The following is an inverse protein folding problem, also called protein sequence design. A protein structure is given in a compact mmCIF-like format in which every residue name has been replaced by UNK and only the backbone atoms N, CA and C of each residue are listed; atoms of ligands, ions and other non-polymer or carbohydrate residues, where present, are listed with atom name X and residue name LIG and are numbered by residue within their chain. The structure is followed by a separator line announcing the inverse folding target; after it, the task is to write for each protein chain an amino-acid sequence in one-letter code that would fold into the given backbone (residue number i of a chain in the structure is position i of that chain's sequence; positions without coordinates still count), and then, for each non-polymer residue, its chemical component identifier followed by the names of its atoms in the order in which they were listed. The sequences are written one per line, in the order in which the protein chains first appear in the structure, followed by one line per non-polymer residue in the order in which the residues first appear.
data_IF_377540435248
#
_entry.id   IF_377540435248
#
_cell.length_a   1.000
_cell.length_b   1.000
_cell.length_c   1.000
_cell.angle_alpha   90.00
_cell.angle_beta   90.00
_cell.angle_gamma   90.00
#
_symmetry.space_group_name_H-M   'P 1'
#
loop_
_entity.id
_entity.type
_entity.pdbx_description
1 polymer ?
#
# COMPACT_ATOMS: atom_id res chain seq x y z
N UNK A 1 61.19 22.89 -7.72
CA UNK A 1 60.19 21.56 -7.13
C UNK A 1 59.27 22.69 -6.78
N UNK A 2 58.04 21.78 -7.43
CA UNK A 2 56.33 22.59 -7.87
C UNK A 2 56.09 21.41 -6.52
N UNK A 3 54.93 21.66 -5.70
CA UNK A 3 54.14 20.30 -5.45
C UNK A 3 53.40 19.81 -6.02
N UNK A 4 52.86 18.36 -5.58
CA UNK A 4 51.91 17.47 -6.63
C UNK A 4 50.39 17.96 -5.87
N UNK A 5 49.81 18.21 -6.92
CA UNK A 5 47.92 18.62 -7.44
C UNK A 5 47.68 16.88 -6.73
N UNK A 6 46.94 16.85 -5.30
CA UNK A 6 46.26 15.81 -4.82
C UNK A 6 44.81 15.38 -5.95
N UNK A 7 44.63 14.74 -6.86
CA UNK A 7 43.32 14.58 -6.67
C UNK A 7 42.54 13.51 -5.98
N UNK A 8 41.48 14.29 -5.69
CA UNK A 8 40.25 14.00 -4.92
C UNK A 8 39.22 12.49 -5.35
N UNK A 9 39.31 11.57 -5.06
CA UNK A 9 38.84 10.73 -5.75
C UNK A 9 37.11 10.59 -5.48
N UNK A 10 36.37 10.72 -6.75
CA UNK A 10 34.97 11.06 -7.13
C UNK A 10 34.16 10.05 -6.42
N UNK A 11 33.69 9.70 -5.15
CA UNK A 11 33.66 8.32 -4.41
C UNK A 11 32.16 8.42 -3.99
N UNK A 12 31.34 9.69 -4.31
CA UNK A 12 29.90 10.24 -3.43
C UNK A 12 28.84 10.26 -4.56
N UNK A 13 29.62 9.80 -5.81
CA UNK A 13 27.70 9.92 -6.81
C UNK A 13 27.28 8.71 -7.23
N UNK A 14 27.84 7.47 -6.78
CA UNK A 14 26.84 6.18 -6.75
C UNK A 14 26.41 5.91 -5.98
N UNK A 15 26.28 6.17 -4.78
CA UNK A 15 25.22 5.91 -3.88
C UNK A 15 23.20 6.45 -3.55
N UNK A 16 23.55 7.73 -4.43
CA UNK A 16 22.27 8.84 -4.54
C UNK A 16 21.21 7.42 -5.56
N UNK A 17 22.13 7.36 -6.42
CA UNK A 17 20.88 6.51 -7.22
C UNK A 17 20.22 5.15 -6.98
N UNK A 18 20.55 5.29 -5.90
CA UNK A 18 19.98 3.82 -5.23
C UNK A 18 18.73 4.41 -3.97
N UNK A 19 18.81 5.76 -3.67
CA UNK A 19 17.79 6.15 -2.16
C UNK A 19 16.34 6.72 -3.59
N UNK A 20 17.11 6.75 -4.98
CA UNK A 20 15.36 7.22 -5.83
C UNK A 20 14.55 6.37 -6.00
N UNK A 21 15.26 4.73 -6.41
CA UNK A 21 14.28 3.61 -6.68
C UNK A 21 13.23 3.09 -5.26
N UNK A 22 14.35 2.96 -4.01
CA UNK A 22 13.87 3.10 -2.74
C UNK A 22 12.61 3.94 -2.63
N UNK A 23 13.15 4.84 -2.55
CA UNK A 23 11.97 6.21 -2.24
C UNK A 23 10.51 6.18 -3.12
N UNK A 24 10.57 5.68 -4.36
CA UNK A 24 10.12 5.92 -5.06
C UNK A 24 8.65 4.55 -4.66
N UNK A 25 9.11 3.46 -4.20
CA UNK A 25 9.20 2.29 -3.87
C UNK A 25 8.08 2.39 -2.68
N UNK A 26 8.97 3.00 -1.89
CA UNK A 26 8.40 3.22 -0.32
C UNK A 26 6.93 4.40 -0.83
N UNK A 27 7.22 5.58 -1.15
CA UNK A 27 6.27 5.94 -1.53
C UNK A 27 4.84 5.26 -2.61
N UNK A 28 5.47 4.94 -3.56
CA UNK A 28 4.35 4.03 -4.17
C UNK A 28 3.91 3.15 -3.20
N UNK A 29 4.56 1.87 -2.23
CA UNK A 29 3.33 1.39 -1.04
C UNK A 29 2.92 2.40 0.05
N UNK A 30 3.40 3.03 -0.12
CA UNK A 30 2.62 4.51 0.99
C UNK A 30 1.21 4.49 0.53
N UNK A 31 1.15 4.74 -1.14
CA UNK A 31 -0.06 5.67 -1.64
C UNK A 31 -0.86 4.26 -2.00
N UNK A 32 -0.43 2.99 -1.79
CA UNK A 32 -1.27 1.88 -2.02
C UNK A 32 -2.18 1.87 -0.92
N UNK A 33 -1.15 1.74 0.11
CA UNK A 33 -2.26 1.28 1.65
C UNK A 33 -2.94 2.66 2.04
N UNK A 34 -2.29 3.60 1.72
CA UNK A 34 -3.20 5.00 2.19
C UNK A 34 -4.22 5.74 1.14
N UNK A 35 -4.72 4.97 -0.10
CA UNK A 35 -5.52 5.58 -0.67
C UNK A 35 -6.97 5.02 -0.23
N UNK A 36 -6.97 3.17 -0.58
CA UNK A 36 -7.95 2.05 -0.19
C UNK A 36 -9.09 2.93 1.17
N UNK A 37 -8.06 2.75 2.11
CA UNK A 37 -8.12 3.35 3.51
C UNK A 37 -8.66 4.73 3.46
N UNK A 38 -7.86 5.71 3.13
CA UNK A 38 -8.73 7.20 3.33
C UNK A 38 -10.34 7.34 2.52
N UNK A 39 -10.19 6.33 1.38
CA UNK A 39 -11.67 6.11 0.45
C UNK A 39 -12.48 4.97 1.35
N UNK A 40 -11.80 4.58 2.17
CA UNK A 40 -13.57 4.18 3.39
C UNK A 40 -13.23 5.06 4.26
N UNK A 41 -13.22 5.22 4.54
CA UNK A 41 -12.94 6.34 5.96
C UNK A 41 -13.80 7.68 5.56
N UNK A 42 -13.59 7.76 3.84
CA UNK A 42 -14.40 9.24 3.63
C UNK A 42 -16.11 8.38 3.20
N UNK A 43 -15.97 7.28 2.69
CA UNK A 43 -17.35 6.66 2.30
C UNK A 43 -17.63 5.91 3.87
N UNK A 44 -17.46 5.82 4.90
CA UNK A 44 -17.68 5.75 6.14
C UNK A 44 -18.23 6.94 6.74
N UNK A 45 -17.62 8.09 6.72
CA UNK A 45 -17.77 9.23 7.12
C UNK A 45 -19.61 10.24 6.26
N UNK A 46 -19.40 9.69 4.51
CA UNK A 46 -20.41 10.22 4.10
C UNK A 46 -21.94 9.70 4.09
N UNK A 47 -21.99 8.25 4.55
CA UNK A 47 -22.74 7.19 4.86
C UNK A 47 -23.29 7.59 6.53
N UNK A 48 -22.59 8.38 7.59
CA UNK A 48 -22.92 8.86 8.57
C UNK A 48 -23.63 9.82 8.35
N UNK A 49 -22.75 11.35 8.15
CA UNK A 49 -24.13 12.23 7.33
C UNK A 49 -24.86 12.02 6.62
N UNK A 50 -25.22 11.56 5.81
CA UNK A 50 -26.35 10.98 5.06
C UNK A 50 -27.32 10.54 5.81
N UNK A 51 -26.83 9.38 7.18
CA UNK A 51 -28.08 9.03 8.17
C UNK A 51 -28.40 9.92 8.84
N UNK A 52 -27.72 10.78 9.73
CA UNK A 52 -27.70 12.31 9.95
C UNK A 52 -29.04 13.01 9.82
N UNK A 53 -28.41 13.03 8.19
CA UNK A 53 -29.66 14.24 7.40
C UNK A 53 -31.06 13.46 7.32
N UNK A 54 -30.75 12.51 6.98
CA UNK A 54 -32.65 11.21 6.46
C UNK A 54 -32.90 11.55 7.87
N UNK A 55 -32.21 11.40 9.02
CA UNK A 55 -33.23 11.02 10.66
C UNK A 55 -33.60 12.20 10.84
N UNK A 56 -32.57 13.66 10.66
CA UNK A 56 -33.56 14.89 11.19
C UNK A 56 -34.48 15.75 9.93
N UNK A 57 -34.66 14.97 8.93
CA UNK A 57 -35.70 15.32 7.69
C UNK A 57 -36.82 13.98 8.46
N UNK A 58 -36.73 13.25 8.88
CA UNK A 58 -37.59 12.03 9.72
C UNK A 58 -38.40 13.28 10.76
N UNK A 59 -37.25 13.42 11.64
CA UNK A 59 -37.53 14.16 12.81
C UNK A 59 -38.96 15.11 12.28
N UNK A 60 -38.40 16.23 11.77
CA UNK A 60 -39.30 17.25 10.78
C UNK A 60 -39.91 16.94 10.59
N UNK A 61 -40.96 15.52 9.67
CA UNK A 61 -41.83 15.38 8.94
C UNK A 61 -42.69 14.72 10.41
N UNK A 62 -42.12 13.95 11.29
CA UNK A 62 -43.00 13.64 12.23
C UNK A 62 -43.75 15.13 12.95
N UNK A 63 -42.48 15.68 13.42
CA UNK A 63 -43.09 17.00 14.20
C UNK A 63 -44.37 17.73 13.11
N UNK A 64 -43.51 18.06 12.03
CA UNK A 64 -45.11 18.89 10.40
C UNK A 64 -46.10 18.01 10.93
N UNK A 65 -46.31 16.44 10.64
CA UNK A 65 -47.42 16.03 11.00
C UNK A 65 -48.25 15.95 12.31
N UNK A 66 -47.29 16.04 13.06
CA UNK A 66 -48.08 16.49 14.64
C UNK A 66 -48.48 17.87 14.46
N UNK A 67 -47.88 18.89 14.13
CA UNK A 67 -48.40 20.11 14.34
C UNK A 67 -49.82 20.56 13.73
N UNK A 68 -49.64 19.63 12.24
CA UNK A 68 -51.01 19.46 11.60
C UNK A 68 -52.33 18.99 11.93
N UNK A 69 -51.85 17.86 12.70
CA UNK A 69 -53.08 17.21 13.67
C UNK A 69 -53.38 18.06 14.80
N UNK A 70 -52.29 19.14 15.91
CA UNK A 70 -52.66 19.98 16.61
C UNK A 70 -53.50 21.25 15.71
N UNK A 71 -53.64 21.60 14.64
CA UNK A 71 -54.40 22.30 13.98
C UNK A 71 -55.35 21.58 13.88
N UNK A 72 -56.09 20.82 13.36
CA UNK A 72 -57.28 19.65 13.43
C UNK A 72 -57.97 19.69 14.60
N UNK A 73 -57.13 19.72 15.68
CA UNK A 73 -57.54 19.35 16.84
C UNK A 73 -57.86 20.71 17.68
N UNK A 74 -57.38 22.16 17.33
CA UNK A 74 -57.71 23.41 17.48
C UNK A 74 -59.28 23.34 17.03
N UNK A 75 -59.27 23.43 15.50
CA UNK A 75 -60.73 23.42 15.04
C UNK A 75 -62.04 22.45 15.82
N UNK A 76 -61.58 21.58 16.34
CA UNK A 76 -62.33 20.40 16.54
C UNK A 76 -62.78 21.42 18.13
N UNK A 77 -61.69 21.54 19.25
CA UNK A 77 -62.27 22.23 20.09
C UNK A 77 -62.66 23.78 20.32
N UNK A 78 -62.56 24.23 18.78
CA UNK A 78 -63.23 25.48 18.25
C UNK A 78 -65.21 25.43 18.13
N UNK A 79 -65.00 24.44 17.29
CA UNK A 79 -66.90 23.88 17.16
C UNK A 79 -67.16 23.17 18.53
N UNK A 80 -66.34 22.83 19.58
CA UNK A 80 -67.44 22.49 20.39
C UNK A 80 -67.31 23.55 21.22
N UNK A 81 -66.80 24.61 21.50
CA UNK A 81 -66.78 25.68 21.97
C UNK A 81 -67.94 26.41 21.95
N UNK A 82 -68.61 26.46 20.60
CA UNK A 82 -69.11 27.44 19.81
C UNK A 82 -70.69 26.76 19.95
N UNK A 83 -70.45 25.47 20.60
CA UNK A 83 -71.61 24.23 20.97
C UNK A 83 -72.30 24.12 19.55
N UNK A 84 -71.18 24.12 17.88
CA UNK A 84 -71.89 23.55 16.66
C UNK A 84 -71.88 22.06 16.89
N UNK A 85 -70.94 21.22 17.98
CA UNK A 85 -70.45 20.03 16.97
C UNK A 85 -70.95 19.37 19.04
N UNK A 86 -71.76 18.51 19.06
CA UNK A 86 -72.52 17.81 20.43
C UNK A 86 -73.00 16.18 19.46
N UNK A 87 -73.31 15.56 20.01
CA UNK A 87 -73.80 14.10 19.97
C UNK A 87 -73.40 13.37 19.36
N UNK A 88 -74.14 13.33 18.36
CA UNK A 88 -73.63 12.14 17.00
C UNK A 88 -72.46 12.39 16.11
N UNK A 89 -73.27 14.35 15.80
CA UNK A 89 -72.33 14.95 14.87
C UNK A 89 -70.89 15.30 15.27
N UNK A 90 -70.97 15.03 16.83
CA UNK A 90 -69.44 15.06 16.97
C UNK A 90 -68.79 13.74 17.11
N UNK A 91 -69.56 12.68 17.13
CA UNK A 91 -68.51 11.55 17.34
C UNK A 91 -68.54 11.24 15.86
N UNK A 92 -69.46 11.51 14.73
CA UNK A 92 -68.82 11.61 13.05
C UNK A 92 -67.46 12.11 12.83
N UNK A 93 -67.61 13.35 13.91
CA UNK A 93 -66.09 14.40 13.35
C UNK A 93 -65.36 13.48 13.83
N UNK A 94 -65.01 13.00 15.24
CA UNK A 94 -64.05 12.23 16.01
C UNK A 94 -63.76 10.29 15.29
N UNK A 95 -64.99 10.22 14.49
CA UNK A 95 -64.46 8.90 13.68
C UNK A 95 -63.67 9.14 12.61
N UNK A 96 -64.09 10.29 11.73
CA UNK A 96 -63.57 11.21 10.41
C UNK A 96 -62.03 11.51 11.06
N UNK A 97 -61.82 12.08 11.90
CA UNK A 97 -60.25 11.93 12.39
C UNK A 97 -59.39 11.08 12.75
N UNK A 98 -59.82 9.75 13.32
CA UNK A 98 -59.36 8.90 13.45
C UNK A 98 -58.86 8.34 12.04
N UNK A 99 -59.72 7.98 11.19
CA UNK A 99 -60.04 7.14 9.79
C UNK A 99 -58.59 8.44 9.13
N UNK A 100 -58.97 9.57 8.83
CA UNK A 100 -57.74 10.53 8.24
C UNK A 100 -56.29 10.62 9.03
N UNK A 101 -56.08 9.99 10.58
CA UNK A 101 -55.26 9.82 11.19
C UNK A 101 -54.61 8.76 11.36
N UNK A 102 -54.40 7.88 11.08
CA UNK A 102 -54.29 6.25 11.58
C UNK A 102 -53.67 6.07 12.62
N UNK A 103 -52.82 7.19 13.22
CA UNK A 103 -51.37 6.46 13.96
C UNK A 103 -52.50 7.37 15.69
N UNK A 104 -53.92 7.63 15.77
CA UNK A 104 -54.91 8.36 16.71
C UNK A 104 -55.21 6.94 16.91
N UNK A 105 -55.50 6.28 17.89
CA UNK A 105 -56.23 5.06 18.95
C UNK A 105 -57.49 5.70 19.08
N UNK A 106 -57.52 6.85 19.75
CA UNK A 106 -58.52 7.18 20.59
C UNK A 106 -58.78 8.60 20.77
N UNK A 107 -60.26 9.46 20.39
CA UNK A 107 -60.24 10.58 20.84
C UNK A 107 -61.59 10.94 21.69
N UNK A 108 -61.02 11.47 23.05
CA UNK A 108 -62.45 11.62 24.09
C UNK A 108 -62.65 13.45 24.18
N UNK A 109 -63.74 13.79 24.56
CA UNK A 109 -64.14 15.15 24.93
C UNK A 109 -64.36 14.73 26.34
N UNK A 110 -64.04 15.50 27.52
CA UNK A 110 -63.92 15.46 29.03
C UNK A 110 -64.32 17.25 29.15
N UNK A 111 -65.74 17.44 29.93
CA UNK A 111 -66.26 18.48 30.71
C UNK A 111 -65.39 19.32 31.11
N UNK A 112 -65.91 20.51 32.06
CA UNK A 112 -64.85 20.78 32.85
C UNK A 112 -65.16 20.04 34.40
N UNK A 113 -66.67 19.61 34.29
CA UNK A 113 -66.98 19.25 35.88
C UNK A 113 -66.22 17.33 35.85
N UNK A 114 -65.35 16.80 34.79
CA UNK A 114 -64.90 16.12 34.62
C UNK A 114 -65.45 14.50 33.81
N UNK A 115 -66.67 14.97 33.71
CA UNK A 115 -67.68 13.75 32.86
C UNK A 115 -67.39 13.59 31.73
N UNK A 116 -67.62 12.36 31.18
CA UNK A 116 -67.61 12.55 29.39
C UNK A 116 -68.61 12.97 29.00
N UNK A 117 -68.20 14.05 28.08
CA UNK A 117 -69.14 14.86 27.32
C UNK A 117 -68.98 14.25 25.57
N UNK A 118 -68.03 13.50 25.50
CA UNK A 118 -67.90 12.65 23.69
C UNK A 118 -67.08 11.56 23.59
N UNK A 119 -67.00 10.73 23.08
CA UNK A 119 -65.75 9.90 22.52
C UNK A 119 -66.39 9.37 21.14
N UNK A 120 -65.12 9.01 20.60
CA UNK A 120 -65.28 8.12 19.14
C UNK A 120 -66.09 7.12 19.44
N UNK A 121 -65.98 6.78 20.24
CA UNK A 121 -66.88 5.26 20.23
C UNK A 121 -68.50 5.13 21.44
N UNK A 122 -69.45 4.80 21.19
CA UNK A 122 -70.67 5.17 21.46
C UNK A 122 -71.00 4.11 22.74
N UNK A 123 -69.54 4.37 23.86
CA UNK A 123 -69.76 4.03 25.40
C UNK A 123 -69.89 5.27 26.12
N UNK A 124 -70.63 5.98 26.79
CA UNK A 124 -70.70 6.79 27.80
C UNK A 124 -69.43 6.34 29.11
N UNK A 125 -68.24 7.35 29.13
CA UNK A 125 -67.19 7.21 30.01
C UNK A 125 -67.69 7.50 31.06
N UNK A 126 -67.22 7.52 32.18
CA UNK A 126 -67.09 8.07 33.24
C UNK A 126 -65.75 8.31 33.94
N UNK A 127 -65.31 9.30 33.99
CA UNK A 127 -63.88 9.60 34.96
C UNK A 127 -63.53 8.28 35.46
N UNK A 128 -64.20 7.41 36.56
CA UNK A 128 -64.06 6.38 36.94
C UNK A 128 -63.45 5.45 36.27
N UNK A 129 -63.39 5.10 35.05
CA UNK A 129 -63.31 4.25 34.49
C UNK A 129 -62.20 4.65 33.58
N UNK A 130 -61.39 5.71 33.70
CA UNK A 130 -60.03 6.18 33.15
C UNK A 130 -58.86 5.43 34.63
N UNK A 131 -58.07 4.69 33.81
CA UNK A 131 -56.82 4.26 33.60
C UNK A 131 -56.00 5.66 35.17
N UNK A 132 -55.67 5.66 36.15
CA UNK A 132 -55.14 6.44 36.80
C UNK A 132 -54.48 7.37 36.50
N UNK A 133 -53.22 6.65 35.78
CA UNK A 133 -52.60 7.70 34.85
C UNK A 133 -52.53 8.60 34.26
N UNK A 134 -54.27 8.14 33.88
CA UNK A 134 -54.33 9.25 32.73
C UNK A 134 -55.45 10.58 33.55
N UNK A 135 -55.88 10.18 34.72
CA UNK A 135 -56.68 10.88 35.53
C UNK A 135 -55.64 12.17 36.35
N UNK A 136 -54.18 11.83 36.66
CA UNK A 136 -53.12 12.22 37.16
C UNK A 136 -52.79 13.54 35.90
N UNK A 137 -52.68 12.64 35.27
CA UNK A 137 -52.10 13.83 34.11
C UNK A 137 -53.19 15.14 33.64
N UNK A 138 -54.92 14.41 33.56
CA UNK A 138 -55.87 15.88 33.45
C UNK A 138 -55.51 16.55 34.05
N UNK A 139 -55.59 16.21 35.69
CA UNK A 139 -55.17 17.47 36.70
C UNK A 139 -54.41 18.17 36.79
N UNK A 140 -53.18 17.59 36.22
CA UNK A 140 -51.83 18.78 36.17
C UNK A 140 -52.13 19.77 35.11
N UNK A 141 -52.70 19.27 33.89
CA UNK A 141 -53.01 20.01 32.62
C UNK A 141 -54.36 21.37 33.12
N UNK A 142 -55.26 20.58 33.52
CA UNK A 142 -56.44 21.68 33.99
C UNK A 142 -55.28 23.24 34.85
N UNK A 143 -54.43 22.80 35.34
CA UNK A 143 -53.50 24.33 35.56
C UNK A 143 -52.64 25.15 34.83
N UNK A 144 -52.73 24.37 33.82
CA UNK A 144 -51.53 24.94 32.71
C UNK A 144 -52.60 25.56 31.86
N UNK A 145 -53.33 25.32 31.57
CA UNK A 145 -54.35 25.60 30.52
C UNK A 145 -54.04 25.93 28.81
N UNK A 146 -53.19 25.56 28.47
CA UNK A 146 -52.00 25.01 27.16
C UNK A 146 -52.05 23.74 26.69
N UNK A 147 -52.07 24.15 25.88
CA UNK A 147 -52.06 22.15 24.42
C UNK A 147 -50.67 21.79 25.08
N UNK A 148 -50.88 20.35 25.38
CA UNK A 148 -49.56 19.82 26.31
C UNK A 148 -49.63 18.04 25.47
N UNK A 149 -48.19 17.96 25.53
CA UNK A 149 -48.10 16.07 25.02
C UNK A 149 -47.96 15.49 26.68
N UNK A 150 -48.27 14.63 26.70
CA UNK A 150 -48.12 13.73 28.09
C UNK A 150 -46.65 12.63 27.73
N UNK A 151 -46.21 12.54 29.15
CA UNK A 151 -44.91 11.43 28.91
C UNK A 151 -45.39 10.34 28.29
N UNK A 152 -45.13 9.68 27.54
CA UNK A 152 -45.47 8.50 26.52
C UNK A 152 -45.51 7.51 28.07
N UNK A 153 -46.57 6.76 28.44
CA UNK A 153 -46.90 5.31 28.48
C UNK A 153 -46.35 4.09 28.52
N UNK A 154 -45.51 3.54 28.97
CA UNK A 154 -44.34 2.52 28.06
C UNK A 154 -45.58 1.10 27.89
N UNK A 155 -44.79 0.47 26.74
CA UNK A 155 -45.63 -0.54 26.42
C UNK A 155 -46.01 -2.01 27.31
N UNK A 156 -47.10 -2.07 27.56
CA UNK A 156 -47.38 -3.36 28.30
C UNK A 156 -47.41 -4.66 27.77
N UNK A 157 -47.11 -5.00 26.32
CA UNK A 157 -46.78 -6.23 25.46
C UNK A 157 -47.24 -5.78 24.35
N UNK A 158 -46.87 -6.75 23.52
CA UNK A 158 -47.21 -6.47 21.95
C UNK A 158 -48.21 -6.25 21.30
N UNK A 159 -49.50 -6.27 22.04
CA UNK A 159 -50.75 -6.17 21.68
C UNK A 159 -51.10 -4.61 22.19
N UNK A 160 -50.10 -4.26 23.07
CA UNK A 160 -50.49 -2.92 23.79
C UNK A 160 -49.43 -1.63 23.85
N UNK A 161 -49.54 -0.94 22.67
CA UNK A 161 -48.24 -0.44 22.40
C UNK A 161 -48.00 0.71 23.25
N UNK A 162 -46.99 1.10 23.23
CA UNK A 162 -46.69 2.70 24.19
C UNK A 162 -47.51 3.41 23.10
N UNK A 163 -48.24 4.54 24.23
CA UNK A 163 -49.08 5.54 23.76
C UNK A 163 -48.93 7.42 24.52
N UNK A 164 -48.98 8.01 23.52
CA UNK A 164 -48.65 8.99 24.24
C UNK A 164 -50.46 10.19 24.31
N UNK A 165 -50.57 10.62 24.93
CA UNK A 165 -51.98 11.44 24.88
C UNK A 165 -51.61 13.11 24.70
N UNK A 166 -52.18 13.71 23.92
CA UNK A 166 -52.11 14.80 23.82
C UNK A 166 -53.38 15.38 23.90
N UNK A 167 -53.48 16.87 24.94
CA UNK A 167 -54.26 17.33 25.83
C UNK A 167 -54.39 18.79 25.10
N UNK A 168 -55.40 19.25 24.43
CA UNK A 168 -56.35 20.64 23.95
C UNK A 168 -57.56 21.23 24.82
N UNK A 169 -57.31 22.32 25.87
CA UNK A 169 -58.35 22.82 26.46
C UNK A 169 -59.14 23.72 25.85
N UNK A 170 -60.44 23.65 26.07
CA UNK A 170 -61.53 24.37 25.44
C UNK A 170 -61.77 25.15 26.55
N UNK A 171 -61.98 26.74 25.82
CA UNK A 171 -62.71 27.50 26.53
C UNK A 171 -63.56 28.01 25.82
N UNK A 172 -64.73 28.04 27.33
CA UNK A 172 -65.88 29.09 25.87
C UNK A 172 -66.15 30.50 27.17
N UNK A 173 -66.11 31.98 26.32
CA UNK A 173 -66.54 32.98 27.19
C UNK A 173 -65.38 32.99 28.29
N UNK A 174 -64.27 32.57 27.71
CA UNK A 174 -62.87 32.72 28.57
C UNK A 174 -62.84 32.01 29.44
N UNK A 175 -63.38 30.77 30.28
CA UNK A 175 -63.36 30.21 31.15
C UNK A 175 -63.61 29.02 30.56
N UNK A 176 -62.72 28.04 31.48
CA UNK A 176 -62.03 26.31 30.85
C UNK A 176 -63.73 25.45 30.91
N UNK A 177 -63.79 25.45 29.42
CA UNK A 177 -65.21 24.46 29.67
C UNK A 177 -65.07 22.72 29.44
N UNK A 178 -63.92 22.27 29.15
CA UNK A 178 -63.21 21.11 29.46
C UNK A 178 -61.73 20.53 28.57
N UNK A 179 -61.40 19.42 28.25
CA UNK A 179 -60.32 19.32 27.27
C UNK A 179 -60.71 17.96 26.43
N UNK A 180 -60.41 18.24 25.31
CA UNK A 180 -60.41 16.91 24.21
C UNK A 180 -58.73 16.28 24.62
N UNK A 181 -58.97 14.99 24.27
CA UNK A 181 -57.31 14.13 24.75
C UNK A 181 -57.79 13.63 23.20
N UNK A 182 -56.28 13.51 22.84
CA UNK A 182 -56.23 12.53 21.44
C UNK A 182 -54.92 11.60 21.82
N UNK A 183 -55.52 10.26 21.77
CA UNK A 183 -54.11 9.42 22.37
C UNK A 183 -53.54 8.79 21.05
N UNK A 184 -52.28 9.10 20.64
CA UNK A 184 -51.10 8.82 19.29
C UNK A 184 -50.65 6.92 19.79
N UNK A 185 -50.71 6.20 18.78
CA UNK A 185 -49.86 5.21 19.02
C UNK A 185 -48.37 5.73 18.79
N UNK A 186 -47.24 5.30 19.50
CA UNK A 186 -46.12 5.68 19.42
C UNK A 186 -45.47 4.45 18.13
N UNK A 187 -45.43 3.42 18.19
CA UNK A 187 -46.10 2.70 16.95
C UNK A 187 -46.83 2.86 15.82
N UNK A 188 -47.86 3.19 15.73
CA UNK A 188 -48.73 4.30 14.76
C UNK A 188 -47.63 5.28 14.08
N UNK A 189 -46.78 6.15 15.17
CA UNK A 189 -46.45 7.68 14.39
C UNK A 189 -45.61 6.95 14.01
N UNK A 190 -44.20 5.88 13.84
CA UNK A 190 -43.31 5.43 13.11
C UNK A 190 -43.96 4.74 11.63
N UNK A 191 -45.00 4.22 11.94
CA UNK A 191 -45.58 3.62 10.59
C UNK A 191 -45.81 4.58 9.75
N UNK A 192 -46.99 5.49 10.15
CA UNK A 192 -47.54 6.39 9.14
C UNK A 192 -46.85 7.32 8.51
N UNK A 193 -46.05 8.03 9.42
CA UNK A 193 -45.00 9.27 9.52
C UNK A 193 -43.70 9.07 8.78
N UNK A 194 -43.03 8.04 9.01
CA UNK A 194 -41.84 7.76 8.60
C UNK A 194 -42.18 7.14 7.36
N UNK A 195 -41.07 7.54 6.30
CA UNK A 195 -41.19 7.47 5.14
C UNK A 195 -41.11 5.64 4.82
N UNK A 196 -41.55 4.68 4.11
CA UNK A 196 -41.19 3.49 3.26
C UNK A 196 -39.76 3.44 3.25
N UNK A 197 -38.75 4.53 1.91
CA UNK A 197 -37.69 4.30 1.85
C UNK A 197 -36.72 4.16 2.76
N UNK A 198 -37.28 5.13 4.27
CA UNK A 198 -36.21 4.92 5.56
C UNK A 198 -36.23 4.16 6.15
N UNK A 199 -37.57 3.58 6.69
CA UNK A 199 -37.85 2.33 7.10
C UNK A 199 -37.30 1.18 6.09
N UNK A 200 -37.13 0.96 5.09
CA UNK A 200 -36.71 -0.31 4.50
C UNK A 200 -35.19 -0.02 4.52
N UNK A 201 -33.93 0.89 5.19
CA UNK A 201 -32.82 1.06 5.31
C UNK A 201 -32.54 1.14 6.88
N UNK A 202 -33.13 1.39 7.50
CA UNK A 202 -32.67 1.32 8.52
C UNK A 202 -34.20 0.84 10.05
N UNK A 203 -33.67 0.63 11.09
CA UNK A 203 -34.80 0.23 11.99
C UNK A 203 -34.38 1.50 12.65
N UNK A 204 -35.70 1.74 13.05
CA UNK A 204 -35.98 3.10 13.77
C UNK A 204 -36.79 3.10 14.85
N UNK A 205 -36.36 3.46 16.07
CA UNK A 205 -37.06 3.34 17.75
C UNK A 205 -37.12 4.86 18.06
N UNK A 206 -38.28 4.73 18.88
CA UNK A 206 -38.78 5.63 19.93
C UNK A 206 -38.46 5.18 21.61
N UNK A 207 -37.62 6.32 21.84
CA UNK A 207 -36.93 5.83 23.07
C UNK A 207 -37.77 6.90 24.06
N UNK A 208 -37.86 6.77 25.50
CA UNK A 208 -37.73 7.45 26.47
C UNK A 208 -36.45 8.08 27.03
N UNK A 209 -36.25 9.09 27.86
CA UNK A 209 -35.29 9.53 28.34
C UNK A 209 -34.31 8.28 29.75
N UNK A 210 -35.10 7.10 29.44
CA UNK A 210 -35.08 6.20 30.36
C UNK A 210 -34.15 4.80 29.23
N UNK A 211 -34.54 5.17 28.19
CA UNK A 211 -33.72 4.58 26.95
C UNK A 211 -34.73 3.02 26.66
N UNK A 212 -36.54 3.39 27.36
CA UNK A 212 -36.78 2.02 26.87
C UNK A 212 -37.42 2.43 25.57
N UNK A 213 -37.11 1.47 25.02
CA UNK A 213 -37.88 1.33 23.38
C UNK A 213 -40.15 1.44 23.91
N UNK A 214 -39.91 2.57 23.43
CA UNK A 214 -41.69 2.84 22.99
C UNK A 214 -42.29 2.82 21.93
N UNK A 215 -41.37 2.56 20.88
CA UNK A 215 -42.05 1.84 19.37
C UNK A 215 -40.77 1.84 18.99
N UNK A 216 -41.19 0.72 17.38
CA UNK A 216 -39.95 0.20 16.92
C UNK A 216 -40.93 0.08 15.17
N UNK A 217 -40.11 0.19 14.51
CA UNK A 217 -40.04 -0.35 13.03
C UNK A 217 -38.92 -0.77 12.36
N UNK A 218 -39.38 -1.96 11.86
CA UNK A 218 -37.82 -2.69 11.56
C UNK A 218 -38.18 -3.25 10.11
N UNK A 219 -38.88 -2.30 8.68
CA UNK A 219 -38.97 -3.18 7.80
C UNK A 219 -37.60 -3.12 7.21
N UNK A 220 -36.74 -2.91 7.00
CA UNK A 220 -35.66 -3.36 6.58
C UNK A 220 -35.08 -4.86 7.26
N UNK A 221 -35.19 -5.01 8.42
CA UNK A 221 -34.48 -5.79 9.12
C UNK A 221 -33.73 -5.17 10.59
N UNK A 222 -32.96 -5.98 10.92
CA UNK A 222 -32.44 -5.36 12.17
C UNK A 222 -31.04 -4.48 11.97
N UNK A 223 -31.05 -3.68 12.29
CA UNK A 223 -30.11 -2.52 12.40
C UNK A 223 -28.76 -3.20 12.62
N UNK A 224 -27.70 -2.84 11.72
CA UNK A 224 -26.41 -3.67 12.56
C UNK A 224 -25.41 -2.70 13.42
N UNK A 225 -25.89 -1.57 13.78
CA UNK A 225 -24.70 -0.94 14.91
C UNK A 225 -23.63 -0.43 14.75
N UNK A 226 -23.40 -0.33 13.09
CA UNK A 226 -22.33 -0.12 12.45
C UNK A 226 -22.29 1.79 12.57
N UNK A 227 -23.93 2.38 11.52
CA UNK A 227 -24.19 3.36 11.28
C UNK A 227 -25.58 3.49 12.22
N UNK A 228 -25.25 4.33 13.37
CA UNK A 228 -26.63 5.15 14.43
C UNK A 228 -26.27 6.16 14.29
N UNK A 229 -27.61 7.09 14.77
CA UNK A 229 -27.98 8.53 15.13
C UNK A 229 -29.03 8.43 16.00
N UNK A 230 -28.98 9.42 17.06
CA UNK A 230 -30.56 9.85 17.95
C UNK A 230 -30.45 11.30 17.82
N UNK A 231 -31.51 11.54 18.07
CA UNK A 231 -32.18 12.90 18.16
C UNK A 231 -33.53 13.12 18.77
N UNK A 232 -33.83 14.21 19.89
CA UNK A 232 -34.72 13.72 20.54
C UNK A 232 -35.69 14.48 19.45
N UNK A 233 -36.81 14.36 19.79
CA UNK A 233 -37.94 14.58 19.18
C UNK A 233 -38.55 15.69 19.92
N UNK A 234 -38.50 17.38 19.42
CA UNK A 234 -38.95 18.15 20.39
C UNK A 234 -40.25 18.66 20.66
N UNK A 235 -40.91 17.91 21.32
CA UNK A 235 -42.19 17.91 21.73
C UNK A 235 -42.56 18.26 23.15
N UNK A 236 -43.28 19.25 23.25
CA UNK A 236 -43.59 20.11 24.77
C UNK A 236 -44.06 19.07 25.90
N UNK A 237 -43.09 18.89 26.71
CA UNK A 237 -43.71 18.05 28.12
C UNK A 237 -43.56 16.61 27.47
N UNK A 238 -42.91 16.33 26.27
CA UNK A 238 -43.06 14.62 25.79
C UNK A 238 -41.48 14.35 25.86
N UNK A 239 -40.63 13.74 26.38
CA UNK A 239 -39.13 13.50 26.55
C UNK A 239 -38.88 12.09 25.31
N UNK A 240 -39.17 12.21 24.04
CA UNK A 240 -38.63 11.16 23.02
C UNK A 240 -37.78 11.56 22.11
N UNK A 241 -36.98 10.43 22.27
CA UNK A 241 -35.60 10.25 21.32
C UNK A 241 -35.89 9.31 20.13
N UNK A 242 -35.75 9.63 18.91
CA UNK A 242 -35.97 9.36 17.88
C UNK A 242 -34.63 8.54 17.39
N UNK A 243 -34.16 7.26 17.70
CA UNK A 243 -33.07 6.50 17.58
C UNK A 243 -33.31 5.73 15.94
N UNK A 244 -32.16 5.42 15.00
CA UNK A 244 -31.68 5.09 14.03
C UNK A 244 -30.47 4.00 13.35
N UNK A 245 -30.67 2.96 13.36
CA UNK A 245 -29.73 2.43 13.49
C UNK A 245 -29.84 1.36 11.81
N UNK A 246 -28.78 1.48 10.79
CA UNK A 246 -28.91 1.08 9.81
C UNK A 246 -28.59 0.22 9.54
N UNK A 247 -29.50 -0.64 8.98
CA UNK A 247 -28.90 -2.04 8.21
C UNK A 247 -27.93 -2.31 7.55
N UNK A 248 -27.09 -1.39 6.63
CA UNK A 248 -26.10 -1.50 6.25
C UNK A 248 -25.12 -1.76 7.17
N UNK A 249 -24.03 -2.61 6.67
CA UNK A 249 -22.70 -3.06 8.14
C UNK A 249 -21.48 -2.55 7.59
N UNK A 250 -20.47 -2.10 7.84
CA UNK A 250 -19.11 -1.94 7.60
C UNK A 250 -19.18 -2.47 6.53
N UNK A 251 -18.08 -1.15 5.57
CA UNK A 251 -17.70 -1.73 4.46
C UNK A 251 -17.02 -2.71 4.47
N UNK A 252 -16.95 -3.74 3.55
CA UNK A 252 -16.84 -4.75 3.73
C UNK A 252 -14.47 -4.64 3.34
N UNK A 253 -13.62 -4.94 3.47
CA UNK A 253 -12.39 -4.85 3.17
C UNK A 253 -11.97 -5.45 1.75
N UNK A 254 -13.03 -5.77 1.14
CA UNK A 254 -12.29 -6.06 -0.30
C UNK A 254 -12.08 -5.93 -1.33
N UNK A 255 -10.25 -5.13 -0.69
CA UNK A 255 -9.06 -4.79 -1.57
C UNK A 255 -8.14 -5.20 -0.35
N UNK A 256 -8.41 -5.99 0.71
CA UNK A 256 -6.84 -6.37 1.50
C UNK A 256 -6.18 -7.15 0.47
N UNK A 257 -6.43 -8.46 -0.44
CA UNK A 257 -6.01 -9.10 -1.23
C UNK A 257 -5.33 -8.34 -2.34
N UNK A 258 -5.67 -7.50 -2.83
CA UNK A 258 -5.66 -6.29 -3.74
C UNK A 258 -4.31 -5.68 -3.54
N UNK A 259 -4.23 -4.98 -2.68
CA UNK A 259 -3.02 -4.71 -1.68
C UNK A 259 -2.12 -5.23 -1.24
N UNK A 260 -2.44 -6.36 -0.60
CA UNK A 260 -1.25 -7.12 -0.62
C UNK A 260 -0.60 -7.97 -1.49
N UNK A 261 -1.30 -7.87 -2.41
CA UNK A 261 -1.03 -8.63 -3.96
C UNK A 261 0.40 -7.69 -4.50
N UNK A 262 -0.13 -6.38 -4.37
CA UNK A 262 0.35 -5.13 -5.33
C UNK A 262 2.15 -5.04 -3.97
N UNK A 263 1.71 -4.89 -2.51
CA UNK A 263 2.63 -5.46 -1.68
C UNK A 263 3.64 -6.15 -2.08
N UNK A 264 3.25 -7.55 -2.32
CA UNK A 264 4.21 -8.36 -2.51
C UNK A 264 4.49 -8.13 -4.26
N UNK A 265 4.09 -8.05 -4.60
CA UNK A 265 4.59 -7.62 -6.26
C UNK A 265 5.80 -6.66 -6.18
N UNK A 266 5.66 -5.39 -5.34
CA UNK A 266 6.11 -4.76 -5.42
C UNK A 266 7.61 -5.28 -4.61
N UNK A 267 7.85 -5.77 -3.72
CA UNK A 267 8.88 -6.38 -2.53
C UNK A 267 9.25 -7.79 -3.79
N UNK A 268 8.96 -7.95 -4.43
CA UNK A 268 9.58 -9.06 -5.51
C UNK A 268 10.20 -8.19 -6.74
N UNK A 269 9.52 -7.58 -7.01
CA UNK A 269 10.54 -6.47 -7.98
C UNK A 269 11.59 -5.78 -7.37
N UNK A 270 11.70 -4.93 -6.20
CA UNK A 270 12.88 -4.61 -5.74
C UNK A 270 13.82 -5.66 -5.37
N UNK A 271 13.32 -7.10 -4.84
CA UNK A 271 14.00 -7.98 -4.50
C UNK A 271 14.76 -8.27 -6.10
N UNK A 272 14.22 -9.00 -6.73
CA UNK A 272 14.54 -8.94 -8.45
C UNK A 272 15.35 -7.63 -8.78
N UNK A 273 15.64 -6.65 -8.69
CA UNK A 273 16.63 -5.87 -9.16
C UNK A 273 17.66 -5.38 -8.32
N UNK A 274 17.49 -5.96 -7.40
CA UNK A 274 18.56 -5.92 -6.23
C UNK A 274 19.50 -7.14 -6.64
N UNK A 275 19.11 -8.28 -6.77
CA UNK A 275 19.90 -9.46 -7.10
C UNK A 275 20.15 -9.61 -8.44
N UNK A 276 19.86 -8.84 -9.60
CA UNK A 276 20.16 -8.42 -10.90
C UNK A 276 21.29 -7.39 -10.45
N UNK A 277 21.71 -7.07 -9.82
CA UNK A 277 22.68 -5.92 -9.89
C UNK A 277 24.09 -6.54 -8.84
N UNK A 278 23.69 -7.01 -7.65
CA UNK A 278 24.32 -8.42 -7.81
C UNK A 278 25.26 -9.33 -8.10
N UNK A 279 24.71 -9.83 -9.41
CA UNK A 279 25.04 -10.53 -10.10
C UNK A 279 26.21 -9.88 -11.32
N UNK A 280 25.54 -8.38 -11.61
CA UNK A 280 26.22 -7.60 -12.56
C UNK A 280 27.64 -6.97 -12.29
N UNK A 281 27.58 -6.84 -10.77
CA UNK A 281 28.37 -6.11 -9.87
C UNK A 281 30.20 -7.20 -9.78
N UNK A 282 29.32 -8.63 -9.26
CA UNK A 282 30.13 -9.79 -8.88
C UNK A 282 30.97 -10.09 -10.70
N UNK A 283 29.70 -10.11 -12.14
CA UNK A 283 30.52 -10.11 -13.31
C UNK A 283 31.24 -9.40 -13.43
N UNK A 284 31.67 -8.16 -13.37
CA UNK A 284 32.16 -7.27 -13.41
C UNK A 284 33.60 -7.21 -12.64
N UNK A 285 33.63 -8.07 -11.48
CA UNK A 285 34.69 -7.98 -10.76
C UNK A 285 35.69 -9.15 -11.42
N UNK A 286 34.96 -9.91 -11.86
CA UNK A 286 35.94 -11.08 -12.15
C UNK A 286 36.49 -10.84 -13.60
N UNK A 287 35.54 -9.81 -14.21
CA UNK A 287 36.06 -9.30 -15.15
C UNK A 287 37.66 -7.76 -15.31
N UNK A 288 37.49 -7.28 -14.31
CA UNK A 288 38.70 -6.72 -13.98
C UNK A 288 39.75 -7.21 -13.27
N UNK A 289 39.23 -8.44 -12.60
CA UNK A 289 40.28 -9.18 -12.44
C UNK A 289 41.36 -10.29 -13.33
N UNK A 290 40.59 -10.76 -14.21
CA UNK A 290 40.92 -11.12 -15.43
C UNK A 290 41.82 -10.11 -16.40
N UNK A 291 41.27 -9.35 -16.47
CA UNK A 291 42.09 -8.02 -17.27
C UNK A 291 43.47 -7.84 -16.25
N UNK A 292 42.88 -7.60 -15.29
CA UNK A 292 44.39 -6.87 -14.64
C UNK A 292 45.48 -8.08 -14.26
N UNK A 293 45.08 -9.25 -14.93
CA UNK A 293 46.20 -10.68 -14.78
C UNK A 293 46.34 -10.64 -16.11
N UNK A 294 45.88 -10.86 -17.14
CA UNK A 294 46.20 -10.50 -18.79
C UNK A 294 47.25 -9.04 -18.32
N UNK A 295 47.25 -8.01 -17.80
CA UNK A 295 48.13 -6.59 -18.36
C UNK A 295 49.25 -6.61 -17.16
N UNK A 296 49.11 -7.22 -16.30
CA UNK A 296 50.24 -7.52 -15.67
C UNK A 296 51.54 -8.47 -15.84
N UNK A 297 50.60 -9.81 -17.09
CA UNK A 297 51.65 -10.88 -17.60
C UNK A 297 51.95 -9.87 -18.94
N UNK A 298 51.19 -9.86 -19.58
CA UNK A 298 51.86 -8.69 -20.90
C UNK A 298 52.87 -7.68 -20.37
N UNK A 299 53.04 -6.96 -19.71
CA UNK A 299 53.82 -6.22 -18.62
C UNK A 299 55.03 -6.80 -18.29
N UNK A 300 55.12 -8.22 -18.01
CA UNK A 300 56.34 -8.53 -17.43
C UNK A 300 56.82 -9.04 -18.37
N UNK A 301 56.53 -9.93 -19.44
CA UNK A 301 56.70 -10.19 -20.81
C UNK A 301 57.66 -9.30 -21.84
N UNK A 302 57.18 -8.21 -21.50
CA UNK A 302 57.79 -7.03 -22.52
C UNK A 302 58.97 -6.15 -21.44
N UNK A 303 59.39 -6.57 -20.30
CA UNK A 303 59.89 -5.97 -19.46
C UNK A 303 61.31 -6.81 -19.24
N UNK A 304 61.04 -8.09 -19.41
CA UNK A 304 62.07 -8.60 -19.72
C UNK A 304 63.58 -8.19 -21.17
N UNK A 305 64.71 -7.86 -20.47
CA UNK A 305 65.70 -7.93 -21.33
C UNK A 305 66.06 -9.40 -22.50
N UNK A 306 65.94 -10.32 -21.65
CA UNK A 306 66.21 -11.48 -22.32
C UNK A 306 65.21 -11.93 -23.04
N UNK A 307 66.02 -12.53 -24.28
CA UNK A 307 65.22 -12.80 -25.17
C UNK A 307 64.81 -14.20 -25.42
N UNK A 308 63.54 -14.28 -25.15
CA UNK A 308 62.87 -15.73 -25.28
C UNK A 308 62.06 -16.23 -26.69
N UNK A 309 62.60 -17.24 -26.85
CA UNK A 309 62.03 -18.18 -27.90
C UNK A 309 61.58 -19.31 -27.89
N UNK A 310 60.71 -20.11 -28.68
CA UNK A 310 60.24 -21.29 -28.70
C UNK A 310 60.10 -21.96 -29.68
N UNK A 311 60.74 -22.94 -29.57
CA UNK A 311 60.56 -24.49 -31.00
C UNK A 311 59.87 -25.64 -30.55
N UNK A 312 58.76 -25.89 -31.78
CA UNK A 312 58.27 -27.32 -31.60
C UNK A 312 59.40 -28.54 -31.69
N UNK A 313 59.07 -29.48 -31.74
CA UNK A 313 59.51 -30.90 -31.91
C UNK A 313 60.69 -30.74 -33.05
N UNK A 314 59.73 -30.54 -34.34
CA UNK A 314 60.68 -30.39 -35.37
C UNK A 314 61.67 -29.29 -35.56
N UNK A 315 61.57 -28.63 -34.69
CA UNK A 315 62.83 -27.31 -34.81
C UNK A 315 62.19 -26.08 -35.60
N UNK A 316 61.40 -25.81 -35.59
CA UNK A 316 60.28 -24.87 -36.16
C UNK A 316 60.36 -23.49 -35.05
N UNK A 317 60.30 -22.50 -34.99
CA UNK A 317 59.81 -21.68 -34.38
C UNK A 317 58.36 -21.37 -33.84
N UNK A 318 58.00 -21.62 -32.74
CA UNK A 318 56.35 -21.21 -32.67
C UNK A 318 56.39 -19.97 -32.18
N UNK A 319 57.31 -19.56 -30.79
CA UNK A 319 57.08 -18.44 -30.50
C UNK A 319 58.31 -17.25 -30.62
N UNK A 320 58.50 -15.70 -30.17
CA UNK A 320 59.06 -15.19 -29.47
C UNK A 320 58.93 -14.01 -29.56
N UNK A 321 59.69 -13.86 -28.17
CA UNK A 321 59.37 -12.44 -27.26
C UNK A 321 59.63 -11.10 -28.35
N UNK A 322 59.02 -9.61 -27.69
CA UNK A 322 59.70 -8.47 -28.50
C UNK A 322 60.96 -8.56 -27.81
N UNK A 323 61.60 -8.44 -27.03
CA UNK A 323 63.05 -8.53 -26.35
C UNK A 323 63.62 -9.23 -27.57
N UNK A 324 63.74 -10.36 -28.17
CA UNK A 324 64.12 -11.46 -29.34
C UNK A 324 64.32 -10.67 -30.50
N UNK A 325 63.44 -10.29 -30.40
CA UNK A 325 63.15 -9.85 -32.24
C UNK A 325 63.99 -8.29 -32.10
N UNK A 326 64.11 -7.78 -30.76
CA UNK A 326 64.80 -6.62 -31.00
C UNK A 326 66.12 -6.70 -30.50
N UNK A 327 66.80 -7.72 -29.87
CA UNK A 327 67.88 -8.34 -30.04
C UNK A 327 68.63 -8.63 -31.33
N UNK A 328 67.82 -9.93 -32.10
CA UNK A 328 67.83 -9.90 -33.37
C UNK A 328 68.06 -9.27 -34.64
N UNK A 329 67.17 -8.00 -34.08
CA UNK A 329 66.54 -6.88 -35.34
C UNK A 329 65.47 -7.21 -36.10
N UNK A 330 64.89 -8.84 -36.10
CA UNK A 330 64.36 -9.06 -37.14
C UNK A 330 62.80 -9.90 -36.42
N UNK A 331 61.51 -8.97 -37.37
CA UNK A 331 60.37 -9.12 -36.25
C UNK A 331 59.56 -10.34 -36.31
N UNK A 332 59.17 -10.60 -35.41
CA UNK A 332 58.34 -12.20 -35.09
C UNK A 332 57.70 -12.35 -36.56
N UNK A 333 57.10 -12.10 -37.24
CA UNK A 333 56.61 -12.76 -38.34
C UNK A 333 57.40 -13.64 -39.34
N UNK A 334 58.86 -13.22 -39.23
CA UNK A 334 59.53 -13.42 -40.06
C UNK A 334 60.87 -14.86 -39.43
N UNK A 335 60.16 -14.99 -38.16
CA UNK A 335 60.86 -15.80 -37.66
C UNK A 335 60.35 -16.84 -37.01
N UNK A 336 59.35 -16.77 -36.70
CA UNK A 336 58.07 -17.57 -36.77
C UNK A 336 57.77 -19.03 -37.89
N UNK A 337 57.86 -19.94 -37.60
CA UNK A 337 57.75 -21.21 -38.96
C UNK A 337 59.08 -21.49 -39.37
N UNK A 338 60.30 -20.40 -38.88
CA UNK A 338 61.54 -20.88 -39.85
C UNK A 338 62.14 -22.16 -39.05
N UNK A 339 62.73 -23.04 -40.00
CA UNK A 339 63.64 -24.14 -39.53
C UNK A 339 65.33 -23.86 -40.06
N UNK A 340 66.13 -24.71 -38.70
CA UNK A 340 67.37 -24.39 -39.30
C UNK A 340 67.75 -24.38 -41.05
N UNK A 341 68.63 -23.54 -40.97
CA UNK A 341 69.69 -22.69 -40.17
C UNK A 341 69.07 -21.89 -40.44
N UNK A 342 68.99 -20.77 -39.18
CA UNK A 342 68.30 -20.09 -38.65
C UNK A 342 69.09 -18.28 -39.10
N UNK A 343 68.31 -17.57 -39.41
CA UNK A 343 68.75 -16.36 -39.94
C UNK A 343 69.68 -15.47 -39.16
N UNK A 344 69.74 -15.66 -38.07
CA UNK A 344 70.33 -14.62 -36.97
C UNK A 344 71.44 -16.11 -36.30
N UNK A 345 72.07 -16.90 -37.15
CA UNK A 345 73.26 -18.20 -36.92
C UNK A 345 74.62 -17.25 -37.07
N UNK A 346 75.40 -17.00 -36.78
CA UNK A 346 76.92 -16.41 -37.55
C UNK A 346 77.31 -17.60 -38.43
N UNK A 347 77.84 -17.48 -39.80
CA UNK A 347 78.95 -18.68 -40.31
C UNK A 347 79.57 -19.41 -39.84
N UNK A 348 80.61 -18.66 -38.99
CA UNK A 348 81.60 -18.82 -38.46
C UNK A 348 81.51 -20.20 -37.42
N UNK A 349 80.21 -20.42 -36.68
CA UNK A 349 79.64 -21.37 -35.87
C UNK A 349 78.46 -22.13 -36.15
N UNK A 350 78.67 -21.95 -37.18
CA UNK A 350 77.57 -22.89 -38.15
C UNK A 350 77.65 -24.55 -38.03
N UNK A 351 78.86 -24.89 -37.91
CA UNK A 351 78.68 -26.45 -37.98
C UNK A 351 78.03 -26.86 -36.28
N UNK A 352 79.00 -25.88 -35.50
CA UNK A 352 78.67 -26.39 -33.56
C UNK A 352 76.51 -25.89 -33.59
N UNK A 353 76.08 -25.14 -34.44
CA UNK A 353 74.91 -25.12 -34.48
C UNK A 353 74.11 -26.66 -34.96
N UNK A 354 74.64 -26.70 -35.94
CA UNK A 354 74.30 -28.09 -36.66
C UNK A 354 74.39 -29.34 -35.57
N UNK A 355 75.12 -29.36 -34.84
CA UNK A 355 75.63 -30.66 -34.22
C UNK A 355 74.72 -30.60 -33.09
N UNK A 356 74.88 -29.15 -32.52
CA UNK A 356 73.54 -29.39 -31.46
C UNK A 356 72.61 -29.54 -31.75
N UNK A 357 71.62 -28.60 -32.71
CA UNK A 357 70.29 -29.29 -33.37
C UNK A 357 70.11 -30.22 -33.27
N UNK A 358 71.06 -31.35 -34.22
CA UNK A 358 71.33 -32.72 -33.99
C UNK A 358 71.10 -33.62 -33.22
N UNK A 359 72.07 -32.86 -31.85
CA UNK A 359 71.87 -33.72 -30.16
C UNK A 359 70.66 -33.22 -29.84
N UNK A 360 70.17 -32.18 -30.34
CA UNK A 360 68.93 -31.63 -29.18
C UNK A 360 67.49 -32.65 -29.88
N UNK A 361 67.24 -32.62 -31.24
CA UNK A 361 66.34 -33.82 -31.99
C UNK A 361 66.81 -34.81 -31.32
N UNK A 362 67.95 -35.47 -30.95
CA UNK A 362 68.25 -36.83 -30.30
C UNK A 362 67.49 -36.99 -28.55
N UNK A 363 67.00 -35.67 -28.34
CA UNK A 363 66.91 -35.37 -27.11
C UNK A 363 68.03 -35.93 -25.71
N UNK A 364 69.49 -35.59 -26.32
CA UNK A 364 70.36 -34.84 -25.39
C UNK A 364 70.80 -33.94 -25.15
N UNK A 365 70.32 -33.01 -24.61
CA UNK A 365 70.54 -31.98 -24.03
C UNK A 365 71.45 -31.64 -23.14
N UNK A 366 71.85 -31.00 -23.07
CA UNK A 366 73.21 -30.09 -22.33
C UNK A 366 72.27 -29.05 -21.34
N UNK A 367 72.03 -28.99 -20.18
CA UNK A 367 71.20 -27.81 -19.54
C UNK A 367 72.44 -26.49 -19.04
N UNK A 368 73.50 -27.17 -19.23
CA UNK A 368 74.73 -26.00 -18.98
C UNK A 368 74.48 -24.61 -20.04
N UNK A 369 73.77 -23.89 -19.76
CA UNK A 369 74.06 -22.72 -21.10
C UNK A 369 75.13 -22.77 -22.02
N UNK A 370 75.05 -22.25 -23.01
CA UNK A 370 76.66 -22.01 -23.97
C UNK A 370 76.45 -20.95 -24.65
N UNK A 371 77.85 -20.76 -24.65
CA UNK A 371 77.78 -19.06 -25.69
C UNK A 371 77.88 -19.53 -26.57
N UNK A 372 77.71 -18.44 -27.28
CA UNK A 372 77.70 -18.18 -29.22
C UNK A 372 77.45 -17.14 -29.71
N UNK A 373 77.88 -17.13 -31.00
CA UNK A 373 77.63 -15.50 -31.50
C UNK A 373 76.71 -15.33 -32.68
N UNK A 374 75.74 -14.38 -32.04
CA UNK A 374 74.20 -14.33 -33.13
C UNK A 374 74.88 -13.64 -34.36
N UNK A 375 73.93 -13.36 -35.42
CA UNK A 375 74.05 -12.08 -36.37
C UNK A 375 72.72 -11.25 -36.29
N UNK A 376 72.73 -10.01 -35.62
CA UNK A 376 71.84 -9.02 -36.07
C UNK A 376 71.65 -9.18 -37.58
N UNK A 377 70.54 -7.95 -37.54
CA UNK A 377 69.67 -8.15 -39.57
C UNK A 377 70.98 -7.21 -40.09
N UNK A 378 71.43 -6.62 -39.21
CA UNK A 378 72.34 -5.26 -40.29
C UNK A 378 74.23 -6.22 -40.34
N UNK A 379 73.66 -7.37 -39.93
CA UNK A 379 75.43 -7.96 -39.67
C UNK A 379 76.18 -7.82 -38.67
N UNK A 380 76.12 -6.64 -37.46
CA UNK A 380 76.46 -6.96 -36.26
C UNK A 380 76.71 -8.19 -35.82
N UNK A 381 77.61 -8.85 -35.25
CA UNK A 381 77.90 -10.13 -34.73
C UNK A 381 78.07 -9.72 -32.74
N UNK A 382 77.24 -10.28 -32.17
CA UNK A 382 77.58 -10.71 -30.81
C UNK A 382 77.02 -11.96 -29.87
N UNK A 383 78.34 -11.64 -28.87
CA UNK A 383 78.11 -12.73 -27.91
C UNK A 383 76.51 -13.23 -27.36
N UNK A 384 76.61 -14.24 -27.20
CA UNK A 384 74.99 -14.62 -26.48
C UNK A 384 75.39 -15.53 -25.88
N UNK A 385 74.19 -15.72 -24.52
CA UNK A 385 74.94 -16.63 -23.84
C UNK A 385 73.33 -17.25 -24.00
N UNK A 386 72.81 -18.85 -24.75
CA UNK A 386 71.83 -19.22 -24.49
C UNK A 386 71.68 -20.60 -23.58
N UNK A 387 70.08 -20.51 -22.57
CA UNK A 387 70.16 -21.67 -21.88
C UNK A 387 68.56 -22.57 -22.25
N UNK A 388 68.75 -23.60 -22.81
CA UNK A 388 67.83 -24.27 -23.37
C UNK A 388 67.15 -25.22 -22.33
N UNK A 389 65.64 -25.17 -22.24
CA UNK A 389 64.91 -26.49 -21.88
C UNK A 389 63.76 -26.39 -22.32
N UNK A 390 63.15 -27.91 -22.01
CA UNK A 390 62.23 -28.53 -22.38
C UNK A 390 60.90 -27.66 -21.77
N UNK A 391 60.07 -27.91 -22.78
CA UNK A 391 58.89 -27.18 -22.60
C UNK A 391 57.77 -28.10 -22.29
N UNK A 392 57.03 -28.02 -21.39
CA UNK A 392 56.12 -29.63 -21.31
C UNK A 392 54.76 -29.17 -20.75
N UNK A 393 53.83 -30.03 -21.46
CA UNK A 393 52.39 -29.76 -21.05
C UNK A 393 52.00 -29.55 -19.98
N UNK A 394 50.38 -29.50 -19.39
CA UNK A 394 49.91 -29.75 -18.41
C UNK A 394 50.16 -31.62 -18.06
N UNK A 395 49.97 -32.30 -18.57
CA UNK A 395 50.29 -33.58 -18.76
C UNK A 395 51.98 -34.02 -18.49
N UNK A 396 52.70 -33.16 -18.65
CA UNK A 396 54.35 -33.41 -18.47
C UNK A 396 54.60 -34.10 -19.87
N UNK A 397 54.41 -34.03 -20.80
CA UNK A 397 54.61 -34.25 -22.17
C UNK A 397 55.61 -33.18 -22.91
N UNK A 398 56.36 -33.39 -23.54
CA UNK A 398 57.51 -32.52 -23.94
C UNK A 398 57.07 -32.28 -25.10
N UNK A 399 56.30 -30.50 -25.20
CA UNK A 399 55.85 -30.25 -26.85
C UNK A 399 56.83 -29.49 -27.53
N UNK A 400 57.84 -29.11 -26.70
CA UNK A 400 59.24 -28.11 -27.77
C UNK A 400 60.36 -28.18 -26.55
N UNK A 401 60.87 -26.40 -26.92
CA UNK A 401 62.03 -26.03 -26.87
C UNK A 401 61.96 -24.52 -26.45
N UNK A 402 61.97 -24.29 -24.89
CA UNK A 402 61.92 -22.76 -24.79
C UNK A 402 63.53 -22.78 -24.52
N UNK A 403 64.29 -21.67 -25.26
CA UNK A 403 65.37 -20.79 -25.69
C UNK A 403 65.44 -19.37 -24.51
N UNK A 404 66.31 -18.90 -23.72
CA UNK A 404 65.85 -18.10 -23.25
C UNK A 404 67.55 -17.40 -23.64
N UNK A 405 67.62 -16.40 -24.54
CA UNK A 405 69.06 -15.78 -25.01
C UNK A 405 69.61 -14.43 -24.16
N UNK A 406 70.52 -14.11 -23.86
CA UNK A 406 70.71 -13.02 -23.07
C UNK A 406 72.29 -12.75 -23.83
N UNK A 407 71.73 -11.41 -24.16
CA UNK A 407 73.36 -10.60 -24.86
C UNK A 407 74.40 -10.37 -24.05
N UNK A 408 75.18 -10.78 -23.91
CA UNK A 408 76.75 -11.11 -23.59
C UNK A 408 77.93 -9.73 -23.71
N UNK A 409 77.52 -9.23 -24.89
CA UNK A 409 78.69 -8.42 -25.42
C UNK A 409 79.24 -7.24 -24.45
N UNK A 410 78.26 -6.47 -23.25
CA UNK A 410 78.76 -6.12 -21.95
C UNK A 410 79.57 -6.66 -21.23
N UNK A 411 78.89 -7.73 -20.92
CA UNK A 411 79.73 -8.42 -19.84
C UNK A 411 81.25 -8.88 -20.45
N UNK A 412 81.22 -9.63 -21.89
CA UNK A 412 82.64 -9.62 -22.91
C UNK A 412 83.27 -8.35 -22.49
N UNK A 413 82.89 -7.00 -22.96
CA UNK A 413 83.70 -5.92 -22.83
C UNK A 413 84.18 -5.66 -21.52
N UNK A 414 83.50 -5.56 -20.67
CA UNK A 414 83.77 -5.43 -19.48
C UNK A 414 85.28 -6.62 -18.69
N UNK A 415 85.18 -8.17 -19.09
CA UNK A 415 85.96 -8.53 -18.61
C UNK A 415 87.38 -8.44 -19.82
N UNK A 416 86.97 -8.43 -20.75
CA UNK A 416 88.19 -7.88 -21.58
C UNK A 416 89.16 -6.40 -21.08
N UNK A 417 88.39 -5.44 -20.73
CA UNK A 417 88.92 -4.24 -20.08
C UNK A 417 89.52 -4.53 -19.05
N UNK A 418 89.32 -5.76 -17.66
CA UNK A 418 90.53 -5.58 -16.67
C UNK A 418 91.20 -6.81 -17.10
N UNK A 419 90.87 -7.50 -17.94
CA UNK A 419 92.03 -8.17 -18.78
C UNK A 419 93.10 -7.33 -19.29
N UNK A 420 93.36 -6.20 -19.63
CA UNK A 420 93.99 -5.24 -20.18
C UNK A 420 94.72 -4.13 -19.41
N UNK A 421 93.83 -4.28 -18.23
CA UNK A 421 94.49 -3.66 -16.52
C UNK A 421 95.25 -4.41 -15.68
N UNK A 422 95.49 -5.30 -15.72
CA UNK A 422 96.44 -6.74 -15.15
C UNK A 422 97.42 -6.52 -16.47
#
# INVERSE_FOLDING_TARGET
MPPLTAHTPLVHRRTWQWLVPVLCALLFLTTVIWLPHQAQQMESTERQEQLIADTLWVEQTIRFQLGRNEDDFRSLANEIAVGHLAGEKLQKRMRFLLRTHPELTRIIWIGADGRGAGSDRNTSFSLTELPEPLRLKLDRIRATLAPEYSQPDPPVDDQHPAVMDYFFPIHQDGRYAGSVIATYSLTGILEQMVPWWFAQKNEIHLTDRYERTLGRRTAGGAGRGVYTYAHDLHLPYADITLRTNSVRGAPKLLPNLLIVVIVVLTLGLFWSLAALWRDINRRMAVERALREQIAFRTAMEDSLVTGLRVYDLSGRITYVNPAFCRMVGIPAQDLIGRSPPMPYWAPEVMDEYQERFALRIAGKINTQGFETIFLRRDQERFPVLVYESALVDENGRQTGWMGSILDISDRKRFEDLNRRQQ
#
